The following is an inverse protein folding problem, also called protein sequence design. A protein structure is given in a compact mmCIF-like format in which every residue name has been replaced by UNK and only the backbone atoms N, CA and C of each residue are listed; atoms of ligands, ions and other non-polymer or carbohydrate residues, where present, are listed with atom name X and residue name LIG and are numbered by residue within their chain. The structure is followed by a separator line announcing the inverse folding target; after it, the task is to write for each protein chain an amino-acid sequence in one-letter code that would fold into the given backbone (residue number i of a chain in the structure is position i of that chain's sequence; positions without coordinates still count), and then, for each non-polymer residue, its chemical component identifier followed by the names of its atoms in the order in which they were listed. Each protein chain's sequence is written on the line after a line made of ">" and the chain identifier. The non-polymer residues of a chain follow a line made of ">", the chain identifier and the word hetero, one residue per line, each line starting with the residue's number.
data_IF_408487448969
#
_entry.id   IF_408487448969
#
_cell.length_a   1.000
_cell.length_b   1.000
_cell.length_c   1.000
_cell.angle_alpha   90.00
_cell.angle_beta   90.00
_cell.angle_gamma   90.00
#
_symmetry.space_group_name_H-M   'P 1'
#
loop_
_entity.id
_entity.type
_entity.pdbx_description
1 polymer ?
#
# COMPACT_ATOMS: atom_id res chain seq x y z
N UNK A 1 -2.19 27.05 -7.96
CA UNK A 1 -0.68 26.78 -9.31
C UNK A 1 -0.62 25.36 -9.10
N UNK A 2 0.05 24.93 -10.10
CA UNK A 2 0.63 24.20 -10.36
C UNK A 2 2.10 23.81 -9.69
N UNK A 3 2.13 22.35 -8.81
CA UNK A 3 3.42 22.69 -7.97
C UNK A 3 4.42 21.93 -9.34
N UNK A 4 5.38 22.49 -9.85
CA UNK A 4 6.16 21.96 -10.65
C UNK A 4 6.69 20.92 -9.87
N UNK A 5 6.64 19.05 -10.21
CA UNK A 5 7.45 18.42 -9.89
C UNK A 5 8.89 18.53 -10.41
N UNK A 6 9.78 17.99 -9.34
CA UNK A 6 11.45 18.19 -10.20
C UNK A 6 12.59 17.08 -9.24
N UNK A 7 12.98 16.55 -10.14
CA UNK A 7 14.07 15.35 -9.09
C UNK A 7 14.55 15.74 -8.12
N UNK A 8 14.26 14.97 -7.16
CA UNK A 8 15.17 16.01 -5.83
C UNK A 8 16.43 15.66 -5.99
N UNK A 9 17.08 14.92 -6.71
CA UNK A 9 18.41 14.66 -6.27
C UNK A 9 19.09 13.71 -5.04
N UNK A 10 18.27 12.51 -4.73
CA UNK A 10 18.29 11.94 -3.35
C UNK A 10 19.76 11.05 -3.30
N UNK A 11 20.13 10.97 -4.48
CA UNK A 11 20.85 9.73 -4.35
C UNK A 11 20.68 8.32 -4.80
N UNK A 12 19.65 7.77 -4.46
CA UNK A 12 19.16 6.43 -4.68
C UNK A 12 18.39 6.14 -6.16
N UNK A 13 18.45 5.54 -6.10
CA UNK A 13 18.03 4.78 -7.80
C UNK A 13 17.36 3.11 -7.26
N UNK A 14 17.15 2.51 -8.38
CA UNK A 14 16.25 1.23 -8.15
C UNK A 14 16.98 0.30 -7.72
N UNK A 15 18.10 0.40 -7.47
CA UNK A 15 18.66 -0.89 -6.59
C UNK A 15 18.74 -0.29 -5.31
N UNK A 16 18.79 0.82 -4.83
CA UNK A 16 18.83 1.23 -3.53
C UNK A 16 17.72 0.47 -2.29
N UNK A 17 18.27 -0.37 -1.79
CA UNK A 17 17.59 -0.70 -0.86
C UNK A 17 16.95 0.27 0.46
N UNK A 18 15.52 -0.25 1.26
CA UNK A 18 14.94 0.40 2.24
C UNK A 18 15.79 0.96 3.38
N UNK A 19 16.62 -0.10 3.80
CA UNK A 19 18.18 0.36 4.80
C UNK A 19 18.70 1.42 4.45
N UNK A 20 19.32 1.15 3.24
CA UNK A 20 19.66 2.41 2.40
C UNK A 20 19.40 3.75 2.55
N UNK A 21 18.01 3.61 2.08
CA UNK A 21 17.29 4.85 2.13
C UNK A 21 17.26 5.65 4.01
N UNK A 22 16.71 4.28 4.42
CA UNK A 22 16.71 5.02 5.93
C UNK A 22 18.07 5.16 6.93
N UNK A 23 18.85 4.87 6.45
CA UNK A 23 20.16 5.18 7.39
C UNK A 23 20.48 6.32 7.47
N UNK A 24 20.42 6.21 8.68
CA UNK A 24 20.68 7.50 9.89
C UNK A 24 19.31 8.64 10.11
N UNK A 25 18.04 7.87 9.58
CA UNK A 25 16.66 8.34 9.90
C UNK A 25 16.76 7.81 11.11
N UNK A 26 15.74 8.23 11.88
CA UNK A 26 15.63 7.95 13.35
C UNK A 26 13.77 8.11 13.63
N UNK A 27 13.04 7.23 13.54
CA UNK A 27 11.50 6.81 13.57
C UNK A 27 11.05 6.81 14.90
N UNK A 28 11.95 6.64 15.94
CA UNK A 28 11.27 6.53 17.17
C UNK A 28 10.31 7.59 18.03
N UNK A 29 9.22 7.32 18.03
CA UNK A 29 8.15 7.68 18.33
C UNK A 29 7.31 8.21 17.61
N UNK A 30 7.63 7.57 16.30
CA UNK A 30 6.67 8.05 14.94
C UNK A 30 5.46 6.80 14.93
N UNK A 31 4.80 6.95 14.84
CA UNK A 31 3.55 5.94 14.16
C UNK A 31 3.41 6.14 12.42
N UNK A 32 3.04 5.03 12.00
CA UNK A 32 2.63 4.46 10.57
C UNK A 32 1.62 4.02 10.87
N UNK A 33 0.79 4.12 9.74
CA UNK A 33 -0.45 3.17 9.40
C UNK A 33 0.33 2.50 7.82
N UNK A 34 0.33 1.49 7.53
CA UNK A 34 0.56 0.88 6.31
C UNK A 34 -0.36 -0.22 5.81
N UNK A 35 -1.26 -0.07 4.46
CA UNK A 35 -2.41 -0.73 4.48
C UNK A 35 -1.42 -2.11 3.52
N UNK A 36 -2.09 -3.17 3.64
CA UNK A 36 -1.29 -4.55 2.92
C UNK A 36 0.42 -4.59 3.90
N UNK A 37 0.77 -3.90 4.87
CA UNK A 37 1.74 -4.03 5.40
C UNK A 37 2.54 -5.53 5.44
N UNK A 38 1.53 -6.49 5.51
CA UNK A 38 2.16 -8.30 5.93
C UNK A 38 2.53 -8.77 4.69
N UNK A 39 2.43 -7.82 3.15
CA UNK A 39 2.85 -9.01 2.46
C UNK A 39 3.78 -8.07 1.04
N UNK A 40 4.88 -8.69 0.59
CA UNK A 40 5.20 -8.00 -1.04
C UNK A 40 5.89 -6.92 -0.56
N UNK A 41 5.97 -6.10 -1.23
CA UNK A 41 6.11 -4.34 -0.69
C UNK A 41 6.30 -3.72 0.56
N UNK A 42 4.87 -4.05 0.99
CA UNK A 42 4.23 -2.83 1.99
C UNK A 42 5.05 -4.03 3.16
N UNK A 43 5.39 -5.30 3.39
CA UNK A 43 6.24 -5.86 4.38
C UNK A 43 7.06 -5.66 4.47
N UNK A 44 8.17 -5.00 3.40
CA UNK A 44 9.58 -4.81 3.38
C UNK A 44 9.98 -2.98 3.93
N UNK A 45 8.14 -2.33 3.63
CA UNK A 45 8.48 -0.93 4.05
C UNK A 45 8.33 -1.11 5.47
N UNK A 46 7.27 -2.07 5.95
CA UNK A 46 6.64 -2.27 7.35
C UNK A 46 8.35 -2.69 8.42
N UNK A 47 8.96 -3.92 8.07
CA UNK A 47 9.82 -4.42 8.58
C UNK A 47 10.82 -2.77 8.64
N UNK A 48 11.30 -1.86 7.50
CA UNK A 48 11.95 -1.21 7.66
C UNK A 48 11.91 -0.15 7.93
N UNK A 49 10.29 -0.21 8.26
CA UNK A 49 10.16 1.21 9.26
C UNK A 49 9.97 1.09 10.39
N UNK A 50 9.71 -0.12 10.70
CA UNK A 50 10.22 -0.62 12.42
C UNK A 50 11.84 -1.05 12.88
N UNK A 51 12.48 -1.10 11.85
CA UNK A 51 13.84 -1.29 11.97
C UNK A 51 14.23 0.15 12.37
N UNK A 52 13.66 1.37 11.81
CA UNK A 52 14.19 2.68 11.83
C UNK A 52 13.38 3.12 13.31
N UNK A 53 13.01 2.54 13.81
CA UNK A 53 12.24 3.00 15.70
C UNK A 53 10.71 3.02 15.62
N UNK A 54 10.05 3.20 14.12
CA UNK A 54 8.71 3.51 14.41
C UNK A 54 7.42 2.44 14.80
N UNK A 55 6.19 2.86 15.64
CA UNK A 55 5.13 2.04 15.72
C UNK A 55 4.62 1.99 14.31
N UNK A 56 4.53 0.44 13.95
CA UNK A 56 3.73 0.24 12.25
C UNK A 56 2.60 -0.19 12.93
N UNK A 57 1.43 0.32 12.29
CA UNK A 57 -0.03 -0.06 12.53
C UNK A 57 -0.33 -0.71 11.17
N UNK A 58 -0.50 -1.84 10.59
CA UNK A 58 -0.71 -2.69 9.78
C UNK A 58 -2.24 -3.48 9.93
N UNK A 59 -3.14 -2.59 9.47
CA UNK A 59 -4.32 -3.49 8.94
C UNK A 59 -5.07 -4.47 8.37
N UNK A 60 -5.03 -5.32 8.06
CA UNK A 60 -5.41 -6.33 7.86
C UNK A 60 -6.79 -6.96 7.86
N UNK A 61 -7.56 -7.45 6.41
CA UNK A 61 -8.75 -8.04 6.04
C UNK A 61 -9.06 -9.45 6.72
N UNK A 62 -7.43 -10.11 7.36
CA UNK A 62 -7.26 -11.82 7.88
C UNK A 62 -6.17 -11.41 9.05
N UNK A 63 -6.46 -10.88 10.13
CA UNK A 63 -5.79 -10.10 11.45
C UNK A 63 -4.19 -12.01 11.44
N UNK A 64 -4.96 -12.64 11.50
CA UNK A 64 -3.90 -13.99 11.73
C UNK A 64 -3.14 -14.35 10.95
N UNK A 65 -3.42 -14.19 9.41
CA UNK A 65 -2.54 -13.89 8.47
C UNK A 65 -1.38 -12.95 8.75
N UNK A 66 -1.76 -12.26 8.84
CA UNK A 66 -1.00 -10.85 8.96
C UNK A 66 0.02 -10.67 10.54
N UNK A 67 -0.56 -11.43 11.60
CA UNK A 67 0.40 -11.42 12.63
C UNK A 67 1.34 -12.64 12.40
N UNK A 68 1.19 -13.43 11.80
CA UNK A 68 2.20 -14.80 11.22
C UNK A 68 3.05 -14.17 10.37
N UNK A 69 2.54 -13.10 9.55
CA UNK A 69 3.74 -12.93 8.79
C UNK A 69 4.49 -11.69 8.94
N UNK A 70 4.17 -11.40 10.35
CA UNK A 70 5.03 -10.41 10.78
C UNK A 70 5.77 -10.68 11.98
N UNK A 71 5.34 -11.92 12.32
CA UNK A 71 6.30 -12.15 13.23
C UNK A 71 7.57 -12.23 13.48
N UNK A 72 8.22 -11.76 14.74
CA UNK A 72 9.54 -11.26 14.76
C UNK A 72 9.94 -9.48 14.37
N UNK A 73 8.81 -8.84 13.41
CA UNK A 73 9.40 -7.95 13.11
C UNK A 73 8.50 -7.08 14.36
N UNK A 74 10.10 -6.46 15.37
CA UNK A 74 9.48 -5.22 16.52
C UNK A 74 8.45 -4.24 16.23
N UNK A 75 7.47 -3.58 16.89
CA UNK A 75 6.62 -2.73 16.90
C UNK A 75 5.82 -2.59 16.57
N UNK A 76 5.65 -3.20 15.51
CA UNK A 76 3.67 -3.75 14.90
C UNK A 76 2.81 -4.10 15.57
N UNK A 77 1.65 -3.15 14.98
CA UNK A 77 0.45 -4.08 15.73
C UNK A 77 -0.61 -3.85 14.26
N UNK A 78 -0.79 -5.43 14.61
CA UNK A 78 -2.03 -5.77 13.73
C UNK A 78 -3.41 -5.37 13.68
N UNK A 79 -4.42 -4.50 13.07
CA UNK A 79 -5.85 -4.19 13.07
C UNK A 79 -6.52 -4.94 12.22
N UNK A 80 -7.91 -5.18 12.42
CA UNK A 80 -8.98 -5.92 11.44
C UNK A 80 -9.09 -4.31 10.63
N UNK A 81 -9.37 -4.61 9.23
CA UNK A 81 -10.31 -3.75 8.55
C UNK A 81 -10.23 -4.19 7.01
N UNK A 82 -10.94 -4.46 6.43
CA UNK A 82 -11.81 -4.47 5.08
C UNK A 82 -11.55 -3.50 4.25
N UNK A 83 -10.76 -3.18 3.49
CA UNK A 83 -11.41 -1.50 2.53
C UNK A 83 -12.38 -2.16 1.85
N UNK A 84 -12.63 -3.31 1.80
CA UNK A 84 -13.65 -3.18 0.63
C UNK A 84 -15.05 -3.05 1.10
N UNK A 85 -14.97 -2.46 2.79
CA UNK A 85 -16.37 -2.74 3.02
C UNK A 85 -16.27 -1.22 4.01
N UNK A 86 -17.04 -0.08 3.64
CA UNK A 86 -17.67 0.54 4.23
C UNK A 86 -17.52 1.27 5.85
N UNK A 87 -18.40 0.00 6.21
CA UNK A 87 -18.46 -0.32 7.25
C UNK A 87 -17.13 -0.62 8.34
N UNK A 88 -16.32 -1.48 7.72
CA UNK A 88 -15.21 -1.62 8.29
C UNK A 88 -14.23 -0.78 8.41
N UNK A 89 -14.03 -0.07 7.69
CA UNK A 89 -13.07 1.45 7.49
C UNK A 89 -13.69 2.03 8.67
N UNK A 90 -14.86 2.63 8.24
CA UNK A 90 -15.78 3.22 9.60
C UNK A 90 -15.01 3.15 11.06
N UNK A 91 -15.69 1.63 11.50
CA UNK A 91 -15.39 0.93 13.01
C UNK A 91 -14.07 1.25 13.30
N UNK A 92 -12.94 0.84 12.17
CA UNK A 92 -11.18 0.98 12.22
C UNK A 92 -11.38 2.47 12.35
N UNK A 93 -11.41 3.03 11.62
CA UNK A 93 -11.17 4.71 11.52
C UNK A 93 -11.37 4.67 13.45
N UNK A 94 -12.52 4.67 13.69
CA UNK A 94 -13.94 4.94 15.12
C UNK A 94 -12.23 4.96 16.30
N UNK A 95 -12.37 3.53 16.10
CA UNK A 95 -11.35 2.78 16.99
C UNK A 95 -10.15 3.14 17.26
N UNK A 96 -9.31 4.04 16.02
CA UNK A 96 -8.14 4.51 15.67
C UNK A 96 -8.28 5.62 16.40
N UNK A 97 -8.98 6.71 16.40
CA UNK A 97 -9.13 8.06 16.50
C UNK A 97 -9.54 8.02 18.46
N UNK A 98 -10.05 7.34 19.18
CA UNK A 98 -10.76 7.19 19.99
C UNK A 98 -9.16 6.38 21.56
N UNK A 99 -8.14 6.23 20.55
CA UNK A 99 -6.38 6.19 21.10
C UNK A 99 -6.20 7.31 21.33
N UNK A 100 -6.40 8.58 20.52
CA UNK A 100 -5.67 9.80 20.75
C UNK A 100 -4.47 9.89 20.04
N UNK A 101 -3.87 9.01 19.26
CA UNK A 101 -2.30 8.77 18.88
C UNK A 101 -2.70 9.55 17.31
N UNK A 102 -1.17 10.24 17.38
CA UNK A 102 -1.22 11.16 15.98
C UNK A 102 -0.39 10.11 15.03
N UNK A 103 -1.16 10.27 13.51
CA UNK A 103 -0.23 9.37 12.62
C UNK A 103 0.94 10.35 12.06
N UNK A 104 1.85 10.34 11.71
CA UNK A 104 2.89 10.71 11.25
C UNK A 104 3.30 10.29 9.55
N UNK A 105 2.62 9.00 9.71
CA UNK A 105 3.51 8.78 7.78
C UNK A 105 1.61 7.81 8.23
N UNK A 106 1.04 7.78 6.85
CA UNK A 106 -0.13 6.65 6.47
C UNK A 106 0.78 6.33 4.92
N UNK A 107 0.64 5.42 4.75
CA UNK A 107 0.99 4.33 3.33
C UNK A 107 0.10 3.67 2.78
N UNK A 108 -0.99 3.95 1.38
CA UNK A 108 -2.01 3.57 0.72
C UNK A 108 -1.65 2.24 0.01
N UNK A 109 -0.72 1.12 1.03
CA UNK A 109 -0.14 0.34 -0.31
C UNK A 109 -0.81 -0.82 -0.44
N UNK A 110 -2.16 -1.21 0.07
CA UNK A 110 -2.99 -2.35 -0.29
C UNK A 110 -3.02 -2.65 -1.99
N UNK A 111 -3.66 -3.70 -2.37
CA UNK A 111 -4.08 -3.10 -3.68
C UNK A 111 -4.26 -4.96 -4.16
N UNK A 112 -5.27 -4.97 -4.94
CA UNK A 112 -5.53 -5.97 -6.00
C UNK A 112 -5.04 -5.31 -7.63
N UNK A 113 -4.95 -6.36 -8.19
CA UNK A 113 -4.65 -6.42 -10.04
C UNK A 113 -5.30 -7.79 -10.68
N UNK A 114 -5.49 -7.53 -11.82
CA UNK A 114 -6.09 -8.16 -12.56
C UNK A 114 -7.35 -9.34 -11.70
N UNK A 115 -8.33 -8.75 -10.96
CA UNK A 115 -9.66 -8.89 -10.82
C UNK A 115 -10.46 -9.18 -11.97
N UNK A 116 -11.65 -10.58 -11.68
CA UNK A 116 -12.47 -10.43 -12.43
C UNK A 116 -13.66 -9.56 -11.95
N UNK A 117 -14.55 -9.27 -13.36
CA UNK A 117 -15.53 -8.69 -13.67
C UNK A 117 -15.99 -8.72 -12.09
N UNK A 118 -16.12 -7.84 -11.01
CA UNK A 118 -16.60 -8.04 -9.80
C UNK A 118 -17.08 -7.08 -9.05
N UNK A 119 -18.46 -7.07 -8.62
CA UNK A 119 -18.53 -5.74 -7.70
C UNK A 119 -18.74 -6.15 -6.44
N UNK A 120 -18.62 -5.28 -5.76
CA UNK A 120 -18.32 -5.30 -3.59
C UNK A 120 -19.07 -4.45 -3.73
N UNK A 121 -19.56 -4.12 -2.09
CA UNK A 121 -20.36 -2.74 -1.42
C UNK A 121 -21.64 -2.81 -2.17
N UNK A 122 -21.70 -1.35 -2.11
CA UNK A 122 -22.84 -0.75 -2.98
C UNK A 122 -23.41 -1.36 -4.72
N UNK A 123 -22.30 -2.09 -5.59
CA UNK A 123 -21.91 -2.63 -6.48
C UNK A 123 -20.72 -1.23 -7.50
N UNK A 124 -19.43 -1.08 -6.65
CA UNK A 124 -18.68 -0.42 -6.94
C UNK A 124 -17.55 -1.86 -7.33
N UNK A 125 -16.63 -1.34 -8.59
CA UNK A 125 -15.77 -1.99 -9.22
C UNK A 125 -14.14 -2.53 -8.25
N UNK A 126 -14.33 -3.78 -8.19
CA UNK A 126 -13.35 -3.72 -7.61
C UNK A 126 -12.20 -3.38 -7.02
N UNK A 127 -11.40 -3.22 -8.30
CA UNK A 127 -10.42 -1.88 -7.98
C UNK A 127 -10.48 -1.14 -7.81
N UNK A 128 -11.22 -0.22 -8.25
CA UNK A 128 -11.28 1.40 -7.60
C UNK A 128 -12.03 1.10 -6.42
N UNK A 129 -12.87 -0.28 -5.90
CA UNK A 129 -13.17 0.53 -4.83
C UNK A 129 -11.93 0.04 -3.67
N UNK A 130 -11.12 -1.08 -3.99
CA UNK A 130 -10.52 -1.39 -2.89
C UNK A 130 -9.08 -0.77 -2.72
N UNK A 131 -8.56 -0.46 -4.52
CA UNK A 131 -7.38 0.09 -4.64
C UNK A 131 -7.53 1.54 -4.43
N UNK A 132 -9.06 2.29 -4.39
CA UNK A 132 -8.73 3.91 -4.02
C UNK A 132 -10.39 3.93 -3.11
N UNK A 133 -11.57 3.85 -3.75
CA UNK A 133 -12.51 4.27 -2.31
C UNK A 133 -12.29 4.22 -1.07
N UNK A 134 -11.59 2.66 -0.97
CA UNK A 134 -11.32 2.21 0.17
C UNK A 134 -10.19 3.48 1.03
N UNK A 135 -8.92 3.59 0.61
CA UNK A 135 -8.08 4.36 0.82
C UNK A 135 -8.39 5.68 0.63
N UNK A 136 -9.41 6.48 0.33
CA UNK A 136 -9.85 7.91 0.14
C UNK A 136 -10.74 7.97 1.24
N UNK A 137 -11.72 6.79 1.27
CA UNK A 137 -12.39 6.77 2.79
C UNK A 137 -11.74 6.55 4.24
N UNK A 138 -10.41 5.61 4.01
CA UNK A 138 -9.69 5.57 5.29
C UNK A 138 -9.16 6.94 5.66
N UNK A 139 -8.14 7.41 4.87
CA UNK A 139 -7.51 8.66 4.72
C UNK A 139 -8.16 9.91 5.32
N UNK A 140 -9.38 10.20 4.71
CA UNK A 140 -10.32 11.30 5.19
C UNK A 140 -10.92 10.80 6.48
N UNK A 141 -11.47 9.68 6.93
CA UNK A 141 -11.83 9.53 8.17
C UNK A 141 -10.62 9.70 9.08
N UNK A 142 -9.20 9.44 8.74
CA UNK A 142 -8.53 9.83 10.21
C UNK A 142 -7.75 10.93 9.73
N UNK A 143 -8.11 11.75 9.20
CA UNK A 143 -7.55 13.09 9.24
C UNK A 143 -7.39 13.56 10.51
N UNK A 144 -8.38 13.93 11.58
CA UNK A 144 -8.15 14.53 12.70
C UNK A 144 -6.56 13.48 13.58
N UNK A 145 -6.57 12.78 13.15
CA UNK A 145 -5.42 11.66 13.62
C UNK A 145 -3.99 12.19 12.75
N UNK A 146 -4.06 13.05 12.13
CA UNK A 146 -2.88 13.24 11.18
C UNK A 146 -2.01 14.02 12.04
N UNK A 147 -0.59 14.27 12.20
CA UNK A 147 0.12 14.39 13.29
C UNK A 147 0.41 16.07 13.24
N UNK A 148 -0.38 17.09 14.11
CA UNK A 148 -0.33 18.42 13.91
C UNK A 148 0.77 19.14 13.57
N UNK A 149 2.55 18.33 13.87
CA UNK A 149 3.57 18.86 13.69
C UNK A 149 3.82 18.47 12.25
N UNK A 150 2.94 17.67 11.28
CA UNK A 150 3.38 17.28 9.71
C UNK A 150 3.14 15.64 9.85
N UNK A 151 2.17 15.35 8.56
CA UNK A 151 2.14 14.28 8.36
C UNK A 151 2.45 14.15 6.67
N UNK A 152 2.90 12.57 6.52
CA UNK A 152 2.69 12.09 4.85
C UNK A 152 1.88 11.26 4.88
N UNK A 153 1.49 11.45 3.51
CA UNK A 153 0.79 10.38 2.65
C UNK A 153 1.05 10.00 1.91
N UNK A 154 1.66 8.79 1.82
CA UNK A 154 1.98 7.96 0.17
C UNK A 154 0.71 7.04 -0.46
N UNK A 155 0.02 7.33 -1.33
CA UNK A 155 -0.18 6.74 -2.18
C UNK A 155 -0.01 5.55 -3.07
N UNK A 156 0.70 4.07 -3.34
CA UNK A 156 1.01 3.80 -4.06
C UNK A 156 -0.12 3.91 -5.33
N UNK A 157 0.74 4.64 -6.17
CA UNK A 157 0.37 4.53 -7.85
C UNK A 157 1.02 3.31 -8.45
N UNK A 158 0.62 3.23 -10.21
CA UNK A 158 1.61 2.60 -10.79
C UNK A 158 1.87 3.17 -12.27
N UNK A 159 2.62 3.01 -13.10
CA UNK A 159 2.54 3.13 -14.93
C UNK A 159 1.19 2.70 -15.47
N UNK A 160 0.63 1.58 -14.78
CA UNK A 160 -0.41 1.43 -15.06
C UNK A 160 -1.69 2.61 -14.84
N UNK A 161 -1.60 3.13 -14.39
CA UNK A 161 -2.35 4.71 -14.85
C UNK A 161 -2.39 5.35 -16.16
N UNK A 162 -1.64 4.81 -17.09
CA UNK A 162 -1.03 5.77 -18.31
C UNK A 162 -2.42 4.39 -19.26
N UNK A 163 -3.03 3.70 -18.48
CA UNK A 163 -3.80 2.81 -19.25
C UNK A 163 -5.09 3.07 -19.24
N UNK A 164 -5.73 4.09 -18.37
CA UNK A 164 -7.32 4.48 -17.78
C UNK A 164 -7.43 6.00 -17.18
N UNK A 165 -7.85 7.25 -18.26
CA UNK A 165 -8.51 8.13 -17.05
C UNK A 165 -9.37 7.78 -16.43
N UNK A 166 -10.46 8.49 -15.89
CA UNK A 166 -11.69 8.29 -14.92
C UNK A 166 -13.22 8.50 -15.98
N UNK A 167 -13.07 6.97 -15.80
CA UNK A 167 -14.39 6.78 -16.71
C UNK A 167 -15.67 7.60 -15.84
N UNK A 168 -15.65 8.91 -16.02
CA UNK A 168 -16.84 9.47 -15.40
C UNK A 168 -18.11 9.17 -15.60
N UNK A 169 -18.49 8.55 -16.85
CA UNK A 169 -20.11 8.02 -17.08
C UNK A 169 -19.96 6.76 -16.59
N UNK A 170 -19.24 6.14 -16.60
CA UNK A 170 -19.25 4.64 -15.93
C UNK A 170 -18.10 4.04 -14.90
N UNK A 171 -17.88 4.80 -13.69
CA UNK A 171 -16.75 4.35 -13.12
C UNK A 171 -16.48 2.86 -12.36
N UNK A 172 -17.55 2.18 -13.00
CA UNK A 172 -18.19 0.67 -12.07
C UNK A 172 -17.62 -0.37 -13.65
N UNK A 173 -17.82 0.02 -14.89
CA UNK A 173 -17.92 -0.64 -15.54
C UNK A 173 -18.82 -1.70 -15.86
N UNK A 174 -19.55 -0.93 -15.95
CA UNK A 174 -21.02 -1.84 -15.92
C UNK A 174 -21.11 -2.67 -17.39
N UNK A 175 -20.50 -1.38 -18.28
CA UNK A 175 -20.05 -1.81 -19.74
C UNK A 175 -18.60 -2.19 -20.31
N UNK A 176 -18.71 -2.85 -20.72
CA UNK A 176 -17.22 -3.05 -21.40
C UNK A 176 -15.63 -3.44 -20.43
N UNK A 177 -16.07 -4.28 -19.52
CA UNK A 177 -15.05 -4.69 -18.53
C UNK A 177 -14.30 -5.04 -19.20
N UNK A 178 -12.90 -4.48 -18.73
CA UNK A 178 -11.41 -5.15 -18.99
C UNK A 178 -10.85 -4.81 -17.70
N UNK A 179 -10.17 -5.48 -17.00
CA UNK A 179 -9.24 -5.49 -15.79
C UNK A 179 -8.10 -4.91 -15.87
N UNK A 180 -7.47 -4.72 -17.25
CA UNK A 180 -6.24 -3.81 -17.32
C UNK A 180 -6.78 -2.17 -16.82
N UNK A 181 -7.49 -1.84 -17.87
CA UNK A 181 -8.58 -0.55 -17.99
C UNK A 181 -8.82 -0.17 -16.43
N UNK A 182 -9.24 -1.01 -15.62
CA UNK A 182 -10.38 -0.68 -14.59
C UNK A 182 -9.34 -0.46 -13.07
N UNK A 183 -8.07 -1.73 -13.50
CA UNK A 183 -6.92 -1.51 -12.96
C UNK A 183 -6.33 -0.28 -12.65
N UNK A 184 -6.10 0.34 -14.15
CA UNK A 184 -5.60 1.75 -14.56
C UNK A 184 -6.47 2.96 -13.62
N UNK A 185 -7.79 2.76 -14.08
CA UNK A 185 -8.50 3.71 -13.44
C UNK A 185 -8.12 4.45 -12.12
N UNK A 186 -7.75 2.84 -11.34
CA UNK A 186 -7.92 2.95 -9.78
C UNK A 186 -6.78 3.76 -9.47
N UNK A 187 -5.56 3.34 -10.26
CA UNK A 187 -3.98 4.14 -10.00
C UNK A 187 -3.89 5.56 -10.55
N UNK A 188 -4.93 5.53 -11.67
CA UNK A 188 -5.36 7.50 -12.23
C UNK A 188 -5.57 8.00 -10.46
N UNK A 189 -6.92 7.23 -10.06
CA UNK A 189 -7.31 8.12 -9.19
C UNK A 189 -6.45 7.96 -7.43
N UNK A 190 -6.11 6.90 -7.71
CA UNK A 190 -4.43 7.31 -6.92
C UNK A 190 -4.01 8.67 -6.95
N UNK A 191 -3.10 8.31 -7.88
CA UNK A 191 -2.44 9.81 -8.22
C UNK A 191 -3.46 11.36 -8.16
N UNK A 192 -4.47 11.34 -8.55
CA UNK A 192 -5.24 12.42 -8.33
C UNK A 192 -5.58 13.06 -7.16
N UNK A 193 -5.75 11.84 -6.08
CA UNK A 193 -6.16 11.69 -4.97
C UNK A 193 -4.86 12.14 -3.86
N UNK A 194 -3.73 11.83 -4.78
CA UNK A 194 -2.28 12.63 -3.74
C UNK A 194 -1.99 13.74 -3.59
N UNK A 195 -1.96 14.33 -5.10
CA UNK A 195 -2.80 15.77 -5.79
C UNK A 195 -3.26 16.73 -4.87
N UNK A 196 -4.49 16.16 -4.88
CA UNK A 196 -5.42 17.13 -4.59
C UNK A 196 -5.59 17.14 -2.85
N UNK A 197 -5.11 16.32 -2.26
CA UNK A 197 -4.99 15.85 -0.93
C UNK A 197 -3.72 16.75 -0.33
N UNK A 198 -2.40 16.73 -1.01
CA UNK A 198 -1.67 17.52 -0.87
C UNK A 198 -1.63 18.92 -1.33
N UNK A 199 -2.37 19.55 -1.51
CA UNK A 199 -3.01 20.89 -2.09
C UNK A 199 -4.11 21.00 -1.13
N UNK A 200 -4.60 20.61 -0.44
CA UNK A 200 -5.62 20.75 0.88
C UNK A 200 -4.81 20.75 2.10
N UNK A 201 -4.02 19.93 1.80
CA UNK A 201 -3.37 19.81 3.65
C UNK A 201 -2.28 20.27 3.80
N UNK A 202 -1.27 20.91 2.54
CA UNK A 202 -0.07 21.51 3.09
C UNK A 202 0.24 22.36 3.95
N UNK A 203 -0.87 23.81 3.87
CA UNK A 203 -0.98 24.98 5.08
C UNK A 203 -1.21 24.18 6.33
N UNK A 204 -1.77 23.07 6.41
CA UNK A 204 -1.61 22.46 7.81
C UNK A 204 -0.30 21.61 7.77
N UNK A 205 0.90 21.13 7.23
CA UNK A 205 2.07 20.66 7.18
C UNK A 205 2.06 18.87 6.80
N UNK A 206 0.52 18.97 5.96
CA UNK A 206 0.09 17.44 5.87
C UNK A 206 0.45 17.51 4.07
N UNK A 207 1.84 16.66 3.60
CA UNK A 207 1.95 15.99 2.11
C UNK A 207 1.98 15.04 1.92
N UNK A 208 1.04 15.11 0.40
CA UNK A 208 0.75 13.77 -0.17
C UNK A 208 1.40 13.40 -1.51
N UNK A 209 2.00 12.17 -1.38
CA UNK A 209 2.55 11.69 -2.85
C UNK A 209 1.81 10.43 -3.11
N UNK A 210 2.15 10.89 -4.89
CA UNK A 210 1.73 9.58 -5.51
C UNK A 210 2.97 8.66 -5.87
N UNK A 211 3.81 7.41 -5.60
CA UNK A 211 4.29 7.00 -5.69
C UNK A 211 4.57 5.45 -6.41
N UNK A 212 4.87 5.57 -8.12
CA UNK A 212 5.03 4.07 -8.47
C UNK A 212 6.16 3.35 -7.74
N UNK A 213 6.02 2.12 -6.82
CA UNK A 213 7.55 1.21 -7.13
C UNK A 213 8.19 0.59 -8.08
N UNK A 214 8.47 1.16 -9.56
CA UNK A 214 8.50 0.12 -10.45
C UNK A 214 8.03 -1.44 -10.46
N UNK A 215 8.32 -2.03 -11.87
CA UNK A 215 7.98 -3.26 -12.01
C UNK A 215 8.54 -3.88 -11.07
N UNK A 216 8.06 -4.65 -10.44
CA UNK A 216 8.59 -5.72 -8.88
C UNK A 216 7.45 -6.76 -8.90
N UNK A 217 8.13 -8.40 -8.75
CA UNK A 217 7.02 -9.13 -8.89
C UNK A 217 6.84 -8.89 -7.20
N UNK A 218 5.33 -9.35 -6.67
CA UNK A 218 5.39 -9.54 -5.54
C UNK A 218 3.84 -10.56 -5.99
N UNK A 219 2.96 -10.84 -4.29
CA UNK A 219 2.06 -11.66 -4.63
C UNK A 219 0.65 -10.61 -5.43
N UNK A 220 0.54 -9.82 -5.50
CA UNK A 220 -0.24 -8.60 -6.41
C UNK A 220 -0.69 -9.20 -7.74
N UNK A 221 0.63 -9.90 -8.39
CA UNK A 221 0.45 -10.92 -9.97
C UNK A 221 -0.03 -12.28 -9.81
N UNK A 222 -0.58 -12.66 -8.22
CA UNK A 222 -0.97 -14.22 -8.40
C UNK A 222 -1.90 -14.53 -8.84
N UNK A 223 -3.05 -13.70 -10.09
CA UNK A 223 -4.24 -13.84 -10.20
C UNK A 223 -3.57 -13.91 -12.27
N UNK A 224 -2.90 -13.43 -12.42
CA UNK A 224 -1.63 -13.28 -13.71
C UNK A 224 -1.69 -15.13 -14.04
N UNK A 225 -2.46 -15.60 -15.22
CA UNK A 225 -1.94 -16.64 -15.83
C UNK A 225 -0.11 -16.84 -15.71
N UNK A 226 0.47 -17.90 -16.38
CA UNK A 226 1.82 -17.41 -15.89
C UNK A 226 2.82 -17.57 -17.62
N UNK A 227 1.45 -17.92 -18.52
CA UNK A 227 2.20 -18.17 -19.70
C UNK A 227 1.78 -16.22 -20.03
N UNK A 228 0.67 -15.35 -19.61
CA UNK A 228 0.39 -14.27 -19.61
C UNK A 228 1.84 -13.57 -19.10
N UNK A 229 2.60 -13.53 -17.84
CA UNK A 229 3.29 -13.04 -17.07
C UNK A 229 4.84 -13.25 -17.95
N UNK A 230 4.78 -14.55 -18.49
CA UNK A 230 6.18 -14.42 -19.72
C UNK A 230 5.76 -14.09 -21.10
N UNK A 231 4.69 -13.87 -21.63
CA UNK A 231 4.57 -12.79 -22.94
C UNK A 231 4.58 -11.20 -22.54
N UNK A 232 4.33 -11.19 -20.97
CA UNK A 232 5.01 -9.71 -21.09
C UNK A 232 6.28 -9.34 -20.01
N UNK A 233 7.23 -10.57 -20.53
CA UNK A 233 8.47 -10.70 -20.13
C UNK A 233 8.31 -10.33 -18.64
N UNK A 234 8.04 -10.73 -17.78
CA UNK A 234 8.07 -10.21 -16.23
C UNK A 234 9.14 -11.34 -15.77
N UNK A 235 8.75 -12.74 -16.21
CA UNK A 235 9.44 -13.94 -15.95
C UNK A 235 9.67 -14.84 -17.22
N UNK A 236 11.02 -15.54 -17.23
CA UNK A 236 11.52 -16.49 -18.20
C UNK A 236 10.64 -17.65 -18.08
N UNK A 237 10.12 -18.53 -19.54
CA UNK A 237 9.81 -19.55 -19.21
C UNK A 237 10.11 -20.56 -18.34
N UNK A 238 11.36 -20.58 -17.72
CA UNK A 238 11.84 -21.26 -15.94
C UNK A 238 11.33 -20.92 -14.83
N UNK A 239 10.58 -19.89 -15.39
CA UNK A 239 9.37 -18.88 -14.09
C UNK A 239 10.86 -18.43 -13.69
N UNK A 240 11.46 -17.47 -13.84
CA UNK A 240 12.63 -17.05 -13.12
C UNK A 240 12.52 -15.44 -13.67
N UNK A 241 12.41 -14.46 -12.99
CA UNK A 241 11.97 -13.14 -12.87
C UNK A 241 13.38 -12.57 -14.26
N UNK A 242 12.78 -11.92 -14.64
CA UNK A 242 13.68 -11.00 -16.14
C UNK A 242 14.34 -10.17 -15.30
N UNK A 243 15.61 -9.65 -15.52
CA UNK A 243 16.05 -8.58 -15.30
C UNK A 243 15.84 -7.27 -15.63
N UNK A 244 15.73 -5.95 -15.15
CA UNK A 244 14.33 -4.88 -15.13
C UNK A 244 13.47 -4.88 -14.34
N UNK A 245 13.29 -6.26 -13.52
CA UNK A 245 12.54 -6.18 -12.92
C UNK A 245 13.20 -6.30 -11.48
N UNK A 246 13.10 -5.63 -10.37
CA UNK A 246 14.07 -5.47 -8.84
C UNK A 246 13.51 -6.35 -8.28
N UNK A 247 13.85 -7.18 -7.64
CA UNK A 247 14.02 -8.14 -6.82
C UNK A 247 13.72 -8.18 -5.35
N UNK A 248 12.20 -8.14 -4.93
CA UNK A 248 12.33 -8.02 -3.38
C UNK A 248 13.46 -9.13 -2.39
N UNK A 249 14.18 -8.30 -1.62
CA UNK A 249 15.50 -8.44 -0.95
C UNK A 249 15.25 -9.61 0.25
N UNK A 250 13.36 -10.01 0.08
CA UNK A 250 13.20 -11.13 1.46
C UNK A 250 12.88 -12.20 1.27
N UNK A 251 13.04 -12.54 0.07
CA UNK A 251 12.58 -13.97 0.32
C UNK A 251 13.52 -15.82 0.45
N UNK A 252 14.53 -15.04 1.02
CA UNK A 252 15.71 -15.91 1.51
C UNK A 252 16.51 -15.59 2.83
N UNK A 253 15.56 -16.72 3.59
CA UNK A 253 15.93 -16.73 5.14
C UNK A 253 14.61 -16.07 6.13
N UNK A 254 13.88 -17.18 6.31
CA UNK A 254 13.86 -17.31 8.02
C UNK A 254 12.91 -18.96 7.37
N UNK A 255 13.00 -19.95 7.50
CA UNK A 255 12.66 -21.30 7.90
C UNK A 255 12.73 -21.41 9.10
N UNK A 256 12.84 -20.44 10.66
CA UNK A 256 12.64 -20.48 11.93
C UNK A 256 11.15 -20.69 12.65
N UNK A 257 10.76 -21.59 12.52
CA UNK A 257 9.54 -21.79 13.47
C UNK A 257 9.40 -21.06 14.54
N UNK A 258 8.23 -20.01 14.30
CA UNK A 258 7.68 -19.55 15.94
C UNK A 258 6.89 -20.95 16.24
N UNK A 259 7.72 -21.53 16.99
CA UNK A 259 6.72 -22.54 17.68
C UNK A 259 7.01 -22.26 19.14
N UNK A 260 5.49 -22.23 19.48
CA UNK A 260 4.99 -21.65 20.81
C UNK A 260 5.43 -22.79 21.43
N UNK A 261 6.43 -22.12 22.62
CA UNK A 261 6.78 -22.85 23.99
C UNK A 261 5.23 -22.49 24.91
N UNK A 262 4.30 -24.01 24.93
CA UNK A 262 3.57 -23.90 25.73
C UNK A 262 4.20 -24.38 27.27
N UNK A 263 4.60 -23.23 28.07
CA UNK A 263 5.17 -23.85 28.86
C UNK A 263 3.60 -24.13 29.80
N UNK A 264 3.61 -25.50 30.21
CA UNK A 264 2.59 -26.39 31.54
C UNK A 264 3.89 -25.66 32.87
N UNK A 265 2.84 -24.30 33.79
CA UNK A 265 2.78 -24.93 34.72
C UNK A 265 1.59 -24.06 35.62
#
# INVERSE_FOLDING_TARGET
>A
MAITQHKIGSGFNAHSTADEVLAGIELSGKNVLITGGYSGLGLEATSALARAGAHVIVPARRPAVATEALCGIPRTEVRELDLADPDSIRMFSDRFLETGRPLDIVIDNAGVMAYPNTLIGPGWEAHFAINHLGHYALVNRLRPALAPTGARVVSVASSGHFLSDIRWDDPHFRHGYDHWLAYGQSKTANALFAVHLDALGAAGGVHAFAVHPGSILTPLQRRIPREQQIAQGWITPEGRQVDGFTRHASCASTGEHCAGESSNA
#
